data_IF_837579689967
#
_entry.id   IF_837579689967
#
_cell.length_a   1.000
_cell.length_b   1.000
_cell.length_c   1.000
_cell.angle_alpha   90.00
_cell.angle_beta   90.00
_cell.angle_gamma   90.00
#
_symmetry.space_group_name_H-M   'P 1'
#
loop_
_entity.id
_entity.type
_entity.pdbx_description
1 polymer ?
#
# COMPACT_ATOMS: atom_id res chain seq x y z
N UNK A 1 16.07 45.59 -4.82
CA UNK A 1 16.62 45.84 -2.86
C UNK A 1 15.33 45.02 -2.61
N UNK A 2 15.05 43.77 -2.64
CA UNK A 2 16.52 42.29 -1.93
C UNK A 2 15.72 40.92 -3.25
N UNK A 3 16.83 41.32 -4.02
CA UNK A 3 17.92 40.84 -4.60
C UNK A 3 18.31 40.42 -3.42
N UNK A 4 19.38 38.92 -3.26
CA UNK A 4 19.63 38.16 -1.89
C UNK A 4 18.97 37.88 -0.48
N UNK A 5 18.69 36.73 -0.68
CA UNK A 5 19.27 35.57 -0.05
C UNK A 5 18.47 34.14 -0.75
N UNK A 6 18.86 33.51 -1.01
CA UNK A 6 19.14 32.01 -0.91
C UNK A 6 19.80 31.29 -2.24
N UNK A 7 21.31 31.70 -2.53
CA UNK A 7 22.04 30.88 -2.87
C UNK A 7 22.74 29.71 -2.23
N UNK A 8 22.75 28.65 -2.15
CA UNK A 8 23.59 27.62 -1.40
C UNK A 8 22.89 26.73 -0.62
N UNK A 9 21.99 25.98 -0.47
CA UNK A 9 22.49 24.59 -0.12
C UNK A 9 23.02 23.54 -1.56
N UNK A 10 24.49 23.81 -1.89
CA UNK A 10 24.62 23.01 -2.83
C UNK A 10 24.80 21.38 -2.08
N UNK A 11 23.16 20.85 -1.99
CA UNK A 11 23.30 19.06 -1.44
C UNK A 11 23.38 18.32 -3.65
N UNK A 12 25.09 18.20 -3.23
CA UNK A 12 25.67 17.33 -4.54
C UNK A 12 25.45 16.16 -3.94
N UNK A 13 24.08 15.50 -3.45
CA UNK A 13 23.53 14.23 -3.40
C UNK A 13 23.61 13.65 -4.83
N UNK A 14 24.85 12.67 -5.49
CA UNK A 14 24.54 12.32 -6.85
C UNK A 14 23.63 11.14 -6.66
N UNK A 15 22.61 11.23 -5.93
CA UNK A 15 21.69 9.87 -5.70
C UNK A 15 20.30 10.46 -5.94
N UNK A 16 20.10 11.60 -5.86
CA UNK A 16 18.79 12.44 -5.76
C UNK A 16 18.43 12.77 -7.62
N UNK A 17 17.70 12.08 -8.18
CA UNK A 17 17.46 12.80 -9.48
C UNK A 17 15.93 13.30 -9.64
N UNK A 18 16.19 14.84 -10.44
CA UNK A 18 14.68 15.16 -10.45
C UNK A 18 13.94 14.98 -11.36
N UNK A 19 13.23 14.03 -11.67
CA UNK A 19 12.40 13.40 -12.96
C UNK A 19 10.94 14.57 -13.09
N UNK A 20 11.18 15.67 -13.70
CA UNK A 20 9.76 16.54 -13.73
C UNK A 20 9.82 17.22 -12.34
N UNK A 21 8.65 17.32 -12.18
CA UNK A 21 8.16 17.88 -10.64
C UNK A 21 8.93 17.09 -9.24
N UNK A 22 8.86 15.84 -9.36
CA UNK A 22 9.19 14.67 -8.74
C UNK A 22 10.54 14.40 -8.10
N UNK A 23 10.83 14.29 -6.50
CA UNK A 23 11.87 13.89 -6.02
C UNK A 23 12.35 12.38 -5.96
N UNK A 24 13.07 12.06 -6.48
CA UNK A 24 13.03 10.50 -6.48
C UNK A 24 14.92 10.07 -6.30
N UNK A 25 14.69 9.17 -4.84
CA UNK A 25 16.03 8.48 -4.23
C UNK A 25 16.12 7.09 -4.88
N UNK A 26 17.46 7.23 -5.16
CA UNK A 26 17.81 5.83 -6.06
C UNK A 26 17.83 4.77 -5.33
N UNK A 27 18.03 4.45 -3.97
CA UNK A 27 18.80 3.09 -3.52
C UNK A 27 17.88 2.97 -2.18
N UNK A 28 17.25 1.60 -1.75
CA UNK A 28 16.78 1.60 -0.46
C UNK A 28 14.71 1.23 -1.38
N UNK A 29 14.67 0.06 -0.99
CA UNK A 29 12.99 -0.56 -0.89
C UNK A 29 12.38 0.59 -0.32
N UNK A 30 11.75 1.22 -1.57
CA UNK A 30 10.39 2.21 -1.79
C UNK A 30 9.50 1.81 -1.03
N UNK A 31 9.42 2.29 0.68
CA UNK A 31 8.36 1.76 1.24
C UNK A 31 7.28 2.24 0.39
N UNK A 32 6.53 1.00 -0.24
CA UNK A 32 5.01 0.25 -0.35
C UNK A 32 4.49 1.61 -1.32
N UNK A 33 5.16 2.40 -2.03
CA UNK A 33 4.34 3.70 -2.82
C UNK A 33 4.20 4.90 -2.15
N UNK A 34 5.34 5.13 -0.80
CA UNK A 34 4.95 6.76 -0.52
C UNK A 34 5.37 7.70 -1.40
N UNK A 35 4.83 9.03 -1.56
CA UNK A 35 5.11 9.60 -2.37
C UNK A 35 6.71 10.54 -2.25
N UNK A 36 6.36 9.95 -0.38
CA UNK A 36 7.66 11.06 0.49
C UNK A 36 8.08 10.58 1.56
N UNK A 37 9.43 10.49 1.98
CA UNK A 37 9.82 9.50 2.61
C UNK A 37 11.11 10.39 3.44
N UNK A 38 10.85 10.54 4.59
CA UNK A 38 12.26 11.79 5.01
C UNK A 38 13.33 10.56 5.70
N UNK A 39 14.44 11.42 5.11
CA UNK A 39 15.88 10.46 5.26
C UNK A 39 16.40 9.90 6.36
N UNK A 40 15.55 10.72 7.80
CA UNK A 40 15.85 10.84 8.74
C UNK A 40 15.43 9.13 9.33
N UNK A 41 14.25 8.44 8.55
CA UNK A 41 14.08 7.38 9.52
C UNK A 41 14.66 6.05 8.08
N UNK A 42 14.29 4.73 8.99
CA UNK A 42 14.19 3.94 8.24
C UNK A 42 13.38 2.87 8.35
N UNK A 43 13.24 1.48 7.94
CA UNK A 43 12.43 0.52 8.01
C UNK A 43 13.48 -0.71 8.53
N UNK A 44 12.64 -1.06 9.25
CA UNK A 44 13.69 -2.51 9.81
C UNK A 44 12.76 -3.51 10.29
N UNK A 45 13.16 -4.94 11.12
CA UNK A 45 12.40 -5.49 11.60
C UNK A 45 12.55 -5.20 12.84
N UNK A 46 11.18 -4.85 13.67
CA UNK A 46 11.22 -5.03 14.77
C UNK A 46 10.78 -6.56 15.58
N UNK A 47 11.59 -6.87 16.64
CA UNK A 47 11.51 -8.32 17.41
C UNK A 47 10.40 -8.81 17.52
N UNK A 48 9.46 -9.75 17.22
CA UNK A 48 8.27 -10.23 17.66
C UNK A 48 7.19 -9.14 17.12
N UNK A 49 7.31 -7.90 16.43
CA UNK A 49 6.33 -7.11 15.81
C UNK A 49 6.19 -7.02 14.52
N UNK A 50 7.07 -7.10 13.66
CA UNK A 50 7.49 -7.17 12.01
C UNK A 50 8.28 -5.90 11.63
N UNK A 51 7.87 -5.83 10.74
CA UNK A 51 8.31 -4.50 9.92
C UNK A 51 7.80 -3.04 10.73
N UNK A 52 9.04 -2.58 11.26
CA UNK A 52 8.55 -1.33 11.55
C UNK A 52 9.41 0.25 10.93
N UNK A 53 8.72 1.74 11.51
CA UNK A 53 9.97 2.77 10.98
C UNK A 53 10.91 2.96 12.38
N UNK A 54 11.93 3.04 12.38
CA UNK A 54 12.92 3.41 13.01
C UNK A 54 13.29 4.93 12.89
N UNK A 55 13.34 6.15 14.08
CA UNK A 55 14.47 7.04 13.85
C UNK A 55 16.18 6.60 13.82
N UNK A 56 16.72 7.22 13.15
CA UNK A 56 18.26 7.19 12.67
C UNK A 56 19.04 8.34 13.78
N UNK A 57 18.35 9.37 14.16
CA UNK A 57 18.80 10.45 14.91
C UNK A 57 17.73 10.73 15.41
N UNK A 58 17.74 12.09 16.33
CA UNK A 58 16.43 12.94 16.68
C UNK A 58 16.42 13.50 15.78
N UNK A 59 14.75 13.52 16.05
CA UNK A 59 13.81 14.12 15.25
C UNK A 59 12.90 15.47 15.58
N UNK A 60 13.08 16.35 15.14
CA UNK A 60 12.28 17.47 15.52
C UNK A 60 10.87 17.54 15.60
N UNK A 61 10.26 18.29 16.79
CA UNK A 61 8.85 18.35 16.59
C UNK A 61 8.37 18.97 15.06
N UNK A 62 7.08 18.28 14.24
CA UNK A 62 6.23 18.85 13.39
C UNK A 62 7.14 18.50 12.21
N UNK A 63 8.08 17.84 12.05
CA UNK A 63 8.98 17.19 11.35
C UNK A 63 8.39 16.30 10.30
N UNK A 64 7.97 16.43 9.00
CA UNK A 64 7.10 15.79 8.10
C UNK A 64 7.84 14.38 8.02
N UNK A 65 7.65 13.39 8.24
CA UNK A 65 8.75 12.08 8.40
C UNK A 65 8.18 10.81 6.79
N UNK A 66 6.22 10.97 6.53
CA UNK A 66 6.31 10.47 5.18
C UNK A 66 4.71 10.81 4.53
N UNK A 67 4.93 11.18 3.33
CA UNK A 67 3.85 11.30 3.06
C UNK A 67 3.12 10.30 2.20
N UNK A 68 2.25 9.47 2.39
CA UNK A 68 1.62 8.55 1.40
C UNK A 68 0.35 8.93 0.92
N UNK A 69 -0.26 8.01 -0.53
CA UNK A 69 -1.36 8.75 -1.38
C UNK A 69 -1.58 7.28 -1.17
N UNK A 70 -2.69 6.80 -0.33
CA UNK A 70 -3.25 5.12 -0.73
C UNK A 70 -3.17 4.63 -2.07
N UNK A 71 -4.06 3.86 -2.70
CA UNK A 71 -3.72 3.41 -3.77
C UNK A 71 -5.60 3.55 -3.92
N UNK A 72 -6.26 3.07 -2.59
CA UNK A 72 -7.49 3.53 -2.66
C UNK A 72 -8.30 3.36 -1.63
N UNK A 73 -9.27 4.09 -1.19
CA UNK A 73 -9.52 4.17 -0.20
C UNK A 73 -11.43 3.90 0.34
N UNK A 74 -12.02 2.73 1.41
CA UNK A 74 -13.40 2.34 0.71
C UNK A 74 -13.73 2.87 2.86
N UNK A 75 -14.72 3.50 2.83
CA UNK A 75 -15.76 4.00 4.19
C UNK A 75 -16.85 2.91 4.20
N UNK A 76 -17.29 2.50 5.51
CA UNK A 76 -18.69 2.06 5.50
C UNK A 76 -19.44 2.72 4.83
N UNK A 77 -19.66 4.05 5.59
CA UNK A 77 -21.06 5.18 5.38
C UNK A 77 -21.37 5.00 3.80
N UNK A 78 -19.86 5.03 2.82
CA UNK A 78 -19.99 5.18 1.69
C UNK A 78 -19.86 3.79 0.55
N UNK A 79 -20.25 2.70 1.42
CA UNK A 79 -20.06 1.92 0.45
C UNK A 79 -21.46 1.35 -0.17
N UNK A 80 -21.83 1.65 -1.06
CA UNK A 80 -22.90 1.14 -2.04
C UNK A 80 -23.84 0.17 -1.76
N UNK A 81 -25.34 0.49 -1.72
CA UNK A 81 -26.14 -0.82 -1.26
C UNK A 81 -26.33 -1.98 -2.42
N UNK A 82 -25.34 -1.77 -3.62
CA UNK A 82 -24.56 -2.80 -4.46
C UNK A 82 -23.83 -3.79 -3.66
N UNK A 83 -22.74 -3.32 -3.10
CA UNK A 83 -22.24 -3.67 -2.52
C UNK A 83 -22.39 -4.85 -1.13
N UNK A 84 -23.50 -4.67 -0.06
CA UNK A 84 -24.54 -5.42 0.49
C UNK A 84 -24.75 -6.54 -0.26
N UNK A 85 -25.45 -6.20 -1.41
CA UNK A 85 -26.01 -7.20 -2.00
C UNK A 85 -24.96 -8.16 -2.79
N UNK A 86 -23.82 -7.59 -3.02
CA UNK A 86 -22.50 -8.60 -3.50
C UNK A 86 -22.56 -9.32 -1.92
N UNK A 87 -22.21 -9.06 -0.77
CA UNK A 87 -21.90 -9.53 0.25
C UNK A 87 -23.00 -11.01 0.55
N UNK A 88 -24.33 -10.77 0.25
CA UNK A 88 -25.23 -11.40 0.69
C UNK A 88 -25.60 -12.50 -0.50
N UNK A 89 -24.71 -12.43 -1.42
CA UNK A 89 -24.29 -13.67 -2.59
C UNK A 89 -23.13 -14.55 -2.21
N UNK A 90 -22.13 -13.99 -1.72
CA UNK A 90 -20.92 -14.68 -1.41
C UNK A 90 -20.51 -14.79 0.06
N UNK A 91 -21.43 -14.61 0.67
CA UNK A 91 -21.29 -14.50 2.28
C UNK A 91 -22.28 -15.80 2.61
N UNK A 92 -22.12 -17.13 3.28
CA UNK A 92 -22.57 -18.08 3.74
C UNK A 92 -23.82 -17.66 4.74
N UNK A 93 -25.25 -18.24 4.77
CA UNK A 93 -26.10 -18.24 5.64
C UNK A 93 -25.36 -18.03 7.08
N UNK A 94 -25.45 -17.29 8.59
CA UNK A 94 -24.76 -17.71 9.96
C UNK A 94 -23.74 -17.30 9.83
N UNK A 95 -22.56 -16.42 8.90
CA UNK A 95 -21.38 -15.39 9.29
C UNK A 95 -22.09 -14.38 9.71
N UNK A 96 -21.20 -13.75 10.51
CA UNK A 96 -21.04 -12.08 10.68
C UNK A 96 -20.97 -11.15 10.18
N UNK A 97 -21.60 -10.28 9.58
CA UNK A 97 -21.02 -9.40 8.23
C UNK A 97 -21.29 -8.18 9.10
N UNK A 98 -19.67 -7.63 9.58
CA UNK A 98 -19.81 -6.49 10.34
C UNK A 98 -19.20 -5.43 9.09
N UNK A 99 -19.07 -4.58 10.08
CA UNK A 99 -18.35 -2.74 8.75
C UNK A 99 -17.26 -3.35 8.37
N UNK A 100 -16.29 -4.16 8.61
CA UNK A 100 -14.90 -4.42 8.12
C UNK A 100 -14.90 -5.16 6.73
N UNK A 101 -15.75 -6.22 6.89
CA UNK A 101 -16.15 -6.93 5.39
C UNK A 101 -16.88 -6.54 4.68
N UNK A 102 -17.69 -5.22 4.93
CA UNK A 102 -18.45 -4.57 4.12
C UNK A 102 -17.23 -3.77 3.38
N UNK A 103 -16.65 -3.01 4.14
CA UNK A 103 -15.51 -2.33 3.51
C UNK A 103 -14.39 -2.93 2.71
N UNK A 104 -14.27 -4.06 3.35
CA UNK A 104 -13.12 -5.28 2.26
C UNK A 104 -13.56 -5.31 0.97
N UNK A 105 -15.12 -5.71 0.76
CA UNK A 105 -15.34 -6.40 -0.28
C UNK A 105 -15.51 -4.94 -1.28
N UNK A 106 -16.09 -3.74 -0.53
CA UNK A 106 -15.84 -2.16 -1.23
C UNK A 106 -14.87 -1.88 -1.66
N UNK A 107 -13.31 -2.05 -1.48
CA UNK A 107 -12.10 -2.11 -1.37
C UNK A 107 -11.67 -2.88 -2.53
N UNK A 108 -11.90 -4.08 -2.43
CA UNK A 108 -11.63 -5.29 -3.37
C UNK A 108 -12.17 -4.63 -4.78
N UNK A 109 -13.47 -4.16 -4.67
CA UNK A 109 -14.32 -3.67 -5.92
C UNK A 109 -13.67 -2.35 -6.58
N UNK A 110 -13.49 -1.43 -6.06
CA UNK A 110 -13.08 -0.41 -6.35
C UNK A 110 -11.30 -0.70 -6.68
N UNK A 111 -10.53 -1.07 -6.22
CA UNK A 111 -9.64 -1.94 -6.82
C UNK A 111 -9.06 -2.72 -7.98
N UNK A 112 -10.40 -3.49 -8.25
CA UNK A 112 -10.17 -4.06 -9.53
C UNK A 112 -11.02 -3.29 -10.47
N UNK A 113 -11.93 -2.39 -10.52
CA UNK A 113 -12.31 -1.61 -11.28
C UNK A 113 -11.17 -0.68 -11.77
N UNK A 114 -10.05 0.07 -10.75
CA UNK A 114 -9.41 1.02 -11.04
C UNK A 114 -8.13 0.42 -11.80
N UNK A 115 -7.77 -0.92 -11.54
CA UNK A 115 -6.78 -1.74 -12.60
C UNK A 115 -7.64 -2.06 -13.84
N UNK A 116 -8.64 -2.29 -13.98
CA UNK A 116 -9.64 -2.35 -15.43
C UNK A 116 -9.05 -1.70 -16.48
N UNK A 117 -9.52 0.21 -15.59
CA UNK A 117 -9.28 1.19 -16.44
C UNK A 117 -7.93 1.54 -16.61
N UNK A 118 -6.67 1.44 -15.32
CA UNK A 118 -5.43 1.43 -15.78
C UNK A 118 -4.51 0.50 -15.47
N UNK A 119 -4.89 -0.38 -15.86
CA UNK A 119 -4.17 -1.81 -16.21
C UNK A 119 -2.61 -1.72 -16.10
N UNK A 120 -1.72 -0.65 -16.44
CA UNK A 120 -0.37 -0.44 -16.63
C UNK A 120 0.02 -0.59 -14.47
N UNK A 121 -0.91 -0.08 -13.76
CA UNK A 121 -0.70 -0.13 -12.47
C UNK A 121 -0.87 -1.46 -11.77
N UNK A 122 -0.88 -3.02 -12.77
CA UNK A 122 -1.64 -3.98 -12.24
C UNK A 122 0.06 -4.73 -11.70
N UNK A 123 1.25 -3.70 -12.43
CA UNK A 123 2.28 -4.53 -11.70
C UNK A 123 2.89 -3.87 -10.58
N UNK A 124 2.75 -2.30 -10.66
CA UNK A 124 3.10 -2.12 -9.07
C UNK A 124 2.52 -2.45 -7.90
N UNK A 125 0.62 -2.65 -8.06
CA UNK A 125 0.55 -3.58 -7.38
C UNK A 125 0.54 -4.39 -6.67
N UNK A 126 0.55 -5.35 -7.22
CA UNK A 126 1.21 -7.00 -7.46
C UNK A 126 2.75 -6.64 -6.72
N UNK A 127 3.10 -6.16 -6.64
CA UNK A 127 4.42 -6.04 -5.79
C UNK A 127 4.20 -5.67 -4.34
N UNK A 128 2.76 -5.08 -4.27
CA UNK A 128 2.37 -4.96 -2.33
C UNK A 128 2.30 -6.43 -2.57
N UNK A 129 1.95 -7.39 -2.57
CA UNK A 129 2.14 -9.04 -2.04
C UNK A 129 3.62 -9.61 -1.24
N UNK A 130 2.99 -9.11 0.06
CA UNK A 130 4.83 -9.82 0.91
C UNK A 130 4.63 -11.51 0.77
N UNK A 131 3.64 -12.12 0.79
CA UNK A 131 3.33 -13.62 1.52
C UNK A 131 3.76 -14.39 0.40
N UNK A 132 3.61 -15.79 1.33
CA UNK A 132 4.69 -17.34 0.31
C UNK A 132 3.84 -17.72 -1.23
N UNK A 133 2.55 -17.46 -1.08
CA UNK A 133 1.59 -17.99 -1.32
C UNK A 133 1.23 -17.83 -2.97
N UNK A 134 1.85 -16.83 -3.30
CA UNK A 134 1.53 -16.24 -5.00
C UNK A 134 2.65 -16.66 -5.86
N UNK A 135 2.81 -17.13 -7.14
CA UNK A 135 3.78 -16.97 -8.21
C UNK A 135 4.58 -15.36 -8.26
N UNK A 136 5.78 -15.89 -7.80
CA UNK A 136 6.44 -14.44 -7.61
C UNK A 136 6.69 -13.66 -9.00
N UNK A 137 6.15 -12.27 -9.00
CA UNK A 137 6.19 -11.17 -9.81
C UNK A 137 7.44 -11.91 -11.22
N UNK A 138 8.58 -12.52 -10.32
CA UNK A 138 9.86 -12.41 -11.53
C UNK A 138 9.45 -13.91 -12.50
N UNK A 139 8.32 -14.66 -12.04
CA UNK A 139 8.06 -15.84 -13.14
C UNK A 139 6.68 -15.42 -13.30
N UNK A 140 5.76 -14.61 -13.46
CA UNK A 140 4.74 -14.31 -14.13
C UNK A 140 5.26 -13.77 -15.78
N UNK A 141 4.80 -14.25 -16.93
CA UNK A 141 4.89 -13.71 -17.85
C UNK A 141 4.41 -12.21 -18.34
N UNK A 142 5.06 -11.48 -19.30
CA UNK A 142 5.13 -10.00 -19.07
C UNK A 142 2.92 -9.50 -19.95
N UNK A 143 2.41 -10.37 -20.29
CA UNK A 143 0.90 -10.39 -20.25
C UNK A 143 0.63 -10.54 -18.90
N UNK A 144 0.79 -11.49 -17.93
CA UNK A 144 0.24 -11.46 -17.04
C UNK A 144 0.49 -10.45 -15.78
N UNK A 145 1.31 -9.18 -16.54
CA UNK A 145 1.29 -8.47 -15.12
C UNK A 145 0.85 -7.25 -15.69
N UNK A 146 -0.09 -7.05 -16.69
CA UNK A 146 -1.07 -6.27 -16.72
C UNK A 146 -2.49 -6.76 -17.12
N UNK A 147 -2.49 -7.91 -17.23
CA UNK A 147 -3.81 -8.38 -16.95
C UNK A 147 -4.21 -8.32 -15.05
N UNK A 148 -5.67 -7.81 -15.09
CA UNK A 148 -6.57 -7.64 -13.76
C UNK A 148 -6.54 -9.15 -13.05
N UNK A 149 -5.56 -9.62 -12.52
CA UNK A 149 -5.95 -11.32 -11.76
C UNK A 149 -6.68 -11.30 -10.32
N UNK A 150 -8.27 -10.89 -10.24
CA UNK A 150 -8.85 -11.08 -9.48
C UNK A 150 -8.52 -11.63 -7.91
N UNK A 151 -8.17 -13.12 -8.21
CA UNK A 151 -7.35 -14.29 -7.20
C UNK A 151 -6.37 -13.56 -6.48
N UNK A 152 -5.75 -12.99 -7.43
CA UNK A 152 -4.22 -12.48 -6.72
C UNK A 152 -4.67 -10.77 -5.91
N UNK A 153 -5.76 -10.13 -6.34
CA UNK A 153 -5.91 -9.20 -5.41
C UNK A 153 -6.80 -9.55 -4.37
N UNK A 154 -7.21 -10.68 -4.41
CA UNK A 154 -7.96 -11.02 -2.69
C UNK A 154 -7.01 -11.76 -2.22
N UNK A 155 -5.69 -11.91 -2.46
CA UNK A 155 -4.66 -12.96 -1.68
C UNK A 155 -4.12 -11.91 -1.16
N UNK A 156 -3.76 -10.72 -1.78
CA UNK A 156 -2.90 -9.59 -1.29
C UNK A 156 -3.95 -8.73 -0.28
N UNK A 157 -5.35 -8.74 -0.56
CA UNK A 157 -5.67 -8.11 0.58
C UNK A 157 -5.87 -8.81 1.95
N UNK A 158 -6.32 -10.20 1.52
CA UNK A 158 -6.02 -11.05 2.82
C UNK A 158 -4.77 -10.86 3.72
N UNK A 159 -3.78 -11.12 2.68
CA UNK A 159 -2.73 -11.31 3.42
C UNK A 159 -1.87 -10.02 3.83
N UNK A 160 -2.44 -8.81 3.57
CA UNK A 160 -1.88 -7.45 4.18
C UNK A 160 -3.13 -7.12 4.84
N UNK A 161 -3.90 -7.19 4.98
CA UNK A 161 -5.13 -6.77 6.17
C UNK A 161 -4.48 -7.76 7.68
N UNK A 162 -4.00 -6.38 8.19
CA UNK A 162 -3.40 -6.51 9.82
C UNK A 162 -4.24 -7.44 11.07
N UNK A 163 -5.62 -7.58 10.22
CA UNK A 163 -6.46 -8.86 10.78
C UNK A 163 -6.04 -10.04 11.31
N UNK A 164 -5.29 -10.43 10.49
CA UNK A 164 -4.94 -12.25 10.42
C UNK A 164 -4.65 -12.35 11.93
N UNK A 165 -4.57 -11.51 12.94
CA UNK A 165 -3.86 -12.38 14.35
C UNK A 165 -4.82 -13.02 15.66
N UNK A 166 -5.96 -12.30 15.33
CA UNK A 166 -7.22 -12.56 16.51
C UNK A 166 -8.12 -13.55 16.17
N UNK A 167 -8.36 -14.50 15.31
CA UNK A 167 -9.53 -14.98 14.61
C UNK A 167 -9.07 -16.46 14.93
N UNK A 168 -8.02 -16.98 15.13
CA UNK A 168 -7.68 -18.56 15.09
C UNK A 168 -7.59 -18.53 16.72
N UNK A 169 -7.80 -17.86 17.62
CA UNK A 169 -7.47 -18.31 18.88
C UNK A 169 -8.42 -18.70 19.59
N UNK A 170 -9.45 -18.36 18.98
CA UNK A 170 -10.99 -18.62 19.77
C UNK A 170 -11.78 -20.14 19.50
N UNK A 171 -10.85 -21.08 18.88
CA UNK A 171 -11.46 -22.55 18.76
C UNK A 171 -10.70 -23.03 19.92
N UNK A 172 -11.25 -22.92 21.11
CA UNK A 172 -11.16 -23.92 21.94
C UNK A 172 -12.49 -25.45 22.15
#
# INVERSE_FOLDING_TARGET
>A
IIDELHEKSKIKDNRINKIGNTWIHQEGPRLDHADYLNDKIEVRIAEGKGRGWFAKQDIPEHTLLISSKPFEIAYYDEAPEHTQSIISKIVPPGCIIDSSVVVGVELMIRITQKLLVEPERCREFYQLYCGPNLVPMEKLNEEMLYCVDVNRIMKIFAYDSFEQIDRTNNIK
#
